data_IF_103035976519
#
_entry.id   IF_103035976519
#
_cell.length_a   1.000
_cell.length_b   1.000
_cell.length_c   1.000
_cell.angle_alpha   90.00
_cell.angle_beta   90.00
_cell.angle_gamma   90.00
#
_symmetry.space_group_name_H-M   'P 1'
#
loop_
_entity.id
_entity.type
_entity.pdbx_description
1 polymer ?
#
# COMPACT_ATOMS: atom_id res chain seq x y z
N UNK A 1 29.51 31.23 -10.78
CA UNK A 1 27.89 31.96 -10.67
C UNK A 1 26.92 30.20 -10.50
N UNK A 2 26.34 30.75 -10.45
CA UNK A 2 25.06 29.80 -9.65
C UNK A 2 24.34 29.16 -10.73
N UNK A 3 23.91 28.16 -11.16
CA UNK A 3 22.56 26.89 -10.38
C UNK A 3 22.77 25.53 -10.61
N UNK A 4 22.93 24.93 -9.53
CA UNK A 4 22.28 24.45 -8.76
C UNK A 4 22.00 22.69 -8.86
N UNK A 5 22.48 21.75 -8.59
CA UNK A 5 21.64 20.56 -8.37
C UNK A 5 20.62 20.44 -7.84
N UNK A 6 19.79 19.36 -8.29
CA UNK A 6 18.30 19.07 -7.53
C UNK A 6 18.62 17.82 -6.63
N UNK A 7 18.71 18.80 -5.67
CA UNK A 7 18.55 18.15 -4.37
C UNK A 7 17.44 16.71 -4.05
N UNK A 8 17.38 15.91 -3.77
CA UNK A 8 16.86 15.18 -2.82
C UNK A 8 16.86 15.23 -1.40
N UNK A 9 16.13 16.48 -0.71
CA UNK A 9 16.09 16.77 0.07
C UNK A 9 15.05 15.55 0.93
N UNK A 10 15.65 14.77 1.86
CA UNK A 10 15.22 13.91 2.74
C UNK A 10 14.89 14.30 3.78
N UNK A 11 13.37 14.92 3.88
CA UNK A 11 13.44 15.55 5.30
C UNK A 11 13.53 14.26 6.75
N UNK A 12 14.61 14.65 7.45
CA UNK A 12 14.64 13.76 8.40
C UNK A 12 13.50 13.85 9.20
N UNK A 13 12.84 13.13 9.37
CA UNK A 13 11.12 13.46 10.17
C UNK A 13 11.62 12.57 11.78
N UNK A 14 11.68 13.36 12.37
CA UNK A 14 10.99 12.80 13.89
C UNK A 14 10.30 11.95 13.36
N UNK A 15 10.06 10.66 13.05
CA UNK A 15 10.11 9.07 13.50
C UNK A 15 9.95 8.69 14.68
N UNK A 16 9.31 8.41 15.48
CA UNK A 16 9.08 7.29 16.40
C UNK A 16 9.99 6.14 15.42
N UNK A 17 10.92 5.24 15.93
CA UNK A 17 12.02 4.72 15.44
C UNK A 17 11.55 3.68 14.20
N UNK A 18 10.58 3.36 14.08
CA UNK A 18 9.66 2.72 13.09
C UNK A 18 9.66 2.38 12.28
N UNK A 19 8.84 3.65 12.02
CA UNK A 19 8.20 4.17 10.52
C UNK A 19 9.06 5.31 9.60
N UNK A 20 9.18 4.43 8.47
CA UNK A 20 9.92 5.46 7.52
C UNK A 20 8.77 5.84 6.75
N UNK A 21 9.19 6.79 5.69
CA UNK A 21 8.41 7.60 5.17
C UNK A 21 8.75 8.20 3.41
N UNK A 22 8.53 7.82 2.26
CA UNK A 22 8.80 8.26 1.06
C UNK A 22 7.95 9.24 0.56
N UNK A 23 7.87 10.55 0.50
CA UNK A 23 6.39 11.51 0.41
C UNK A 23 6.67 11.72 -1.07
N UNK A 24 6.51 11.34 -1.91
CA UNK A 24 5.91 11.79 -3.65
C UNK A 24 4.72 11.70 -4.23
N UNK A 25 3.45 12.50 -3.66
CA UNK A 25 2.21 12.19 -4.13
C UNK A 25 2.04 12.53 -5.35
N UNK A 26 1.43 11.03 -6.18
CA UNK A 26 1.08 11.55 -7.72
C UNK A 26 2.73 10.60 -8.44
N UNK A 27 3.77 9.93 -7.29
CA UNK A 27 5.03 9.43 -8.08
C UNK A 27 5.14 8.14 -6.92
N UNK A 28 6.54 8.03 -6.07
CA UNK A 28 6.52 7.30 -5.46
C UNK A 28 5.97 7.56 -3.97
N UNK A 29 4.75 7.06 -3.61
CA UNK A 29 4.55 7.15 -2.10
C UNK A 29 4.69 6.11 -1.33
N UNK A 30 5.22 5.94 -0.47
CA UNK A 30 5.92 4.74 0.47
C UNK A 30 5.32 4.80 1.86
N UNK A 31 4.94 4.05 2.36
CA UNK A 31 4.43 3.72 4.11
C UNK A 31 5.60 2.49 4.28
N UNK A 32 6.81 2.48 5.24
CA UNK A 32 7.71 1.49 5.66
C UNK A 32 7.66 1.38 7.00
N UNK A 33 7.54 -0.16 7.48
CA UNK A 33 7.15 -0.38 8.55
C UNK A 33 8.75 -1.07 8.51
N UNK A 34 9.75 -0.36 9.00
CA UNK A 34 10.99 -0.56 8.66
C UNK A 34 11.60 -1.88 9.74
N UNK A 35 10.92 -2.36 11.16
CA UNK A 35 11.06 -3.50 11.84
C UNK A 35 10.81 -4.81 11.13
N UNK A 36 10.48 -4.51 10.00
CA UNK A 36 9.64 -5.76 9.46
C UNK A 36 11.23 -6.32 8.32
N UNK A 37 11.57 -5.39 8.21
CA UNK A 37 12.69 -5.52 6.97
C UNK A 37 14.24 -6.13 7.48
N UNK A 38 14.20 -7.39 6.82
CA UNK A 38 15.74 -8.21 7.39
C UNK A 38 16.76 -8.61 6.53
N UNK A 39 16.45 -8.40 5.30
CA UNK A 39 17.57 -8.76 4.17
C UNK A 39 17.22 -8.35 2.77
N UNK A 40 18.28 -7.83 1.94
CA UNK A 40 18.10 -7.01 0.75
C UNK A 40 19.09 -7.84 -0.16
N UNK A 41 19.03 -7.77 -1.40
CA UNK A 41 19.74 -8.76 -2.65
C UNK A 41 19.11 -7.42 -3.79
N UNK A 42 20.75 -7.57 -4.39
CA UNK A 42 20.83 -7.19 -5.49
C UNK A 42 20.40 -8.27 -6.52
N UNK A 43 20.15 -8.32 -7.28
CA UNK A 43 19.71 -9.44 -8.50
C UNK A 43 20.05 -8.63 -9.76
N UNK A 44 20.52 -9.47 -11.01
CA UNK A 44 20.57 -9.32 -12.34
C UNK A 44 19.91 -10.42 -12.85
N UNK A 45 18.97 -10.05 -13.91
CA UNK A 45 17.79 -11.31 -14.70
C UNK A 45 18.27 -10.81 -15.79
N UNK A 46 18.92 -11.30 -16.80
CA UNK A 46 19.19 -10.54 -17.81
C UNK A 46 19.74 -9.41 -18.14
N UNK A 47 19.39 -8.21 -19.16
CA UNK A 47 19.30 -6.73 -18.67
C UNK A 47 18.85 -5.86 -17.68
N UNK A 48 17.73 -6.81 -16.83
CA UNK A 48 17.18 -6.34 -15.48
C UNK A 48 18.07 -6.34 -14.49
N UNK A 49 18.42 -4.78 -13.93
CA UNK A 49 18.46 -4.95 -12.06
C UNK A 49 17.95 -4.54 -11.34
N UNK A 50 18.08 -4.93 -9.79
CA UNK A 50 17.05 -4.56 -8.92
C UNK A 50 17.58 -4.70 -7.99
N UNK A 51 16.72 -4.28 -6.75
CA UNK A 51 17.01 -4.62 -5.33
C UNK A 51 15.96 -4.75 -5.17
N UNK A 52 16.07 -6.04 -4.27
CA UNK A 52 14.61 -7.18 -3.72
C UNK A 52 14.68 -6.66 -1.83
N UNK A 53 14.24 -6.08 -1.32
CA UNK A 53 13.65 -6.25 0.28
C UNK A 53 12.43 -7.66 0.96
N UNK A 54 13.30 -8.27 1.50
CA UNK A 54 12.30 -9.01 2.42
C UNK A 54 12.40 -9.16 3.66
N UNK A 55 11.81 -9.89 4.67
CA UNK A 55 11.55 -9.50 6.14
C UNK A 55 11.22 -10.81 6.60
N UNK A 56 11.81 -10.85 7.61
CA UNK A 56 12.49 -12.23 8.80
C UNK A 56 11.52 -13.85 8.41
N UNK A 57 10.52 -13.77 7.80
CA UNK A 57 9.97 -15.19 7.05
C UNK A 57 10.15 -15.09 5.61
N UNK A 58 10.84 -14.51 4.84
CA UNK A 58 11.14 -14.77 3.37
C UNK A 58 10.55 -14.41 2.58
N UNK A 59 9.32 -13.38 2.90
CA UNK A 59 8.12 -12.68 2.47
C UNK A 59 9.17 -11.37 1.56
N UNK A 60 8.75 -11.04 0.27
CA UNK A 60 8.96 -9.78 -0.52
C UNK A 60 8.02 -8.63 0.47
N UNK A 61 9.21 -8.28 0.75
CA UNK A 61 8.49 -6.37 0.64
C UNK A 61 8.64 -5.39 -0.34
N UNK A 62 9.46 -5.25 -1.22
CA UNK A 62 9.33 -4.09 -2.14
C UNK A 62 10.69 -4.27 -2.88
N UNK A 63 10.48 -4.32 -4.29
CA UNK A 63 11.38 -4.30 -5.49
C UNK A 63 11.73 -3.03 -6.17
N UNK A 64 12.90 -2.71 -6.26
CA UNK A 64 12.99 -1.46 -7.10
C UNK A 64 14.29 -2.07 -8.00
N UNK A 65 13.14 -1.71 -9.81
CA UNK A 65 13.69 -2.18 -10.39
C UNK A 65 14.36 -1.10 -11.05
N UNK A 66 16.12 -1.31 -11.88
CA UNK A 66 16.05 0.00 -12.88
C UNK A 66 15.56 0.03 -14.40
N UNK A 67 15.46 1.47 -14.22
CA UNK A 67 14.89 1.60 -15.77
C UNK A 67 15.95 2.76 -16.99
N UNK A 68 15.59 2.60 -18.08
CA UNK A 68 16.81 3.45 -18.71
C UNK A 68 16.72 4.62 -18.41
N UNK A 69 16.06 5.32 -17.70
CA UNK A 69 15.83 7.08 -17.00
C UNK A 69 17.10 6.70 -15.65
N UNK A 70 17.35 5.14 -14.97
CA UNK A 70 18.43 4.81 -13.84
C UNK A 70 19.59 5.99 -14.31
N UNK A 71 20.25 6.43 -13.07
CA UNK A 71 21.68 6.62 -13.07
C UNK A 71 22.60 5.38 -12.73
N UNK A 72 23.05 4.62 -14.07
CA UNK A 72 23.75 3.39 -13.30
C UNK A 72 25.12 3.90 -12.71
N UNK A 73 25.90 4.69 -12.89
CA UNK A 73 27.16 4.86 -12.53
C UNK A 73 26.54 5.18 -10.49
N UNK A 74 26.09 5.91 -10.57
CA UNK A 74 25.04 6.34 -8.93
C UNK A 74 24.34 4.58 -8.32
N UNK A 75 24.19 3.97 -9.31
CA UNK A 75 23.62 2.78 -9.06
C UNK A 75 24.65 1.51 -8.37
N UNK A 76 25.79 2.03 -9.46
CA UNK A 76 26.43 1.11 -9.10
C UNK A 76 27.31 1.23 -8.29
N UNK A 77 27.83 2.27 -7.55
CA UNK A 77 28.32 3.27 -6.20
C UNK A 77 27.90 2.42 -5.07
N UNK A 78 26.24 2.64 -4.88
CA UNK A 78 24.93 1.74 -4.27
C UNK A 78 25.61 0.48 -3.52
N UNK A 79 25.62 -0.29 -5.02
CA UNK A 79 25.27 -1.64 -4.71
C UNK A 79 26.87 -2.13 -4.17
N UNK A 80 27.88 -1.12 -5.12
CA UNK A 80 29.14 -1.56 -4.39
C UNK A 80 29.80 -1.16 -2.40
N UNK A 81 29.30 -0.03 -2.42
CA UNK A 81 29.44 0.74 -1.13
C UNK A 81 28.25 -0.79 -0.04
N UNK A 82 27.34 -1.86 -0.84
CA UNK A 82 26.24 -2.12 0.69
C UNK A 82 26.70 -3.65 0.13
N UNK A 83 27.36 -4.08 -0.72
CA UNK A 83 27.51 -6.06 -1.18
C UNK A 83 28.47 -6.32 0.24
N UNK A 84 28.20 -7.34 0.70
CA UNK A 84 28.89 -8.23 1.89
C UNK A 84 29.51 -8.92 1.03
N UNK A 85 30.80 -9.11 1.67
CA UNK A 85 31.84 -10.14 0.67
C UNK A 85 31.39 -11.21 1.07
N UNK A 86 31.33 -11.75 2.26
CA UNK A 86 30.59 -12.82 3.15
C UNK A 86 29.50 -12.72 3.74
N UNK A 87 28.57 -13.49 2.88
CA UNK A 87 26.89 -12.80 3.10
C UNK A 87 26.61 -13.80 4.40
N UNK A 88 25.60 -13.11 4.95
CA UNK A 88 25.82 -14.30 6.45
C UNK A 88 24.38 -15.23 6.22
N UNK A 89 24.06 -16.47 6.76
CA UNK A 89 23.17 -16.94 6.32
C UNK A 89 21.46 -16.51 6.56
N UNK A 90 20.64 -16.38 5.66
CA UNK A 90 19.55 -15.91 6.50
C UNK A 90 18.63 -16.55 7.44
N UNK A 91 17.88 -16.33 8.48
CA UNK A 91 17.95 -16.09 9.46
C UNK A 91 16.23 -16.16 9.65
N UNK A 92 15.75 -17.13 8.54
CA UNK A 92 14.10 -16.98 8.17
C UNK A 92 13.47 -17.90 9.28
N UNK A 93 12.40 -17.79 10.06
CA UNK A 93 11.06 -17.59 10.61
C UNK A 93 9.97 -18.11 10.64
N UNK A 94 9.12 -18.83 11.06
CA UNK A 94 7.86 -18.99 10.49
C UNK A 94 6.81 -17.78 10.86
N UNK A 95 6.20 -17.66 10.36
CA UNK A 95 4.88 -16.03 10.03
C UNK A 95 3.87 -17.28 11.59
N UNK A 96 4.04 -16.13 12.58
CA UNK A 96 2.99 -16.94 13.74
C UNK A 96 1.56 -16.20 13.03
N UNK A 97 0.40 -16.94 13.52
CA UNK A 97 -0.86 -17.02 13.07
C UNK A 97 -1.52 -15.71 13.82
N UNK A 98 -2.00 -14.72 13.71
CA UNK A 98 -2.43 -13.43 14.68
C UNK A 98 -3.29 -14.06 15.09
N UNK A 99 -3.75 -14.02 16.36
CA UNK A 99 -4.62 -14.21 17.24
C UNK A 99 -5.74 -12.91 18.09
N UNK A 100 -6.79 -13.09 17.12
CA UNK A 100 -7.83 -11.89 17.70
C UNK A 100 -8.86 -12.16 18.93
N UNK A 101 -9.47 -11.51 19.38
CA UNK A 101 -10.83 -11.69 20.15
C UNK A 101 -11.76 -12.79 19.49
N UNK A 102 -11.77 -13.52 20.68
CA UNK A 102 -13.08 -14.71 19.77
C UNK A 102 -14.84 -13.78 19.97
N UNK A 103 -14.64 -12.84 20.86
CA UNK A 103 -15.62 -11.75 21.11
C UNK A 103 -16.01 -10.46 20.95
N UNK A 104 -16.56 -9.69 20.39
CA UNK A 104 -16.74 -8.82 19.91
C UNK A 104 -17.69 -7.70 20.93
N UNK A 105 -16.96 -6.54 21.81
CA UNK A 105 -18.26 -5.72 22.00
C UNK A 105 -18.45 -4.80 20.89
N UNK A 106 -19.65 -4.94 20.25
CA UNK A 106 -20.07 -3.95 19.19
C UNK A 106 -20.54 -2.60 19.25
N UNK A 107 -20.78 -2.82 20.70
CA UNK A 107 -21.27 -1.28 20.89
C UNK A 107 -20.28 -0.31 21.48
N UNK A 108 -19.59 -0.64 21.98
CA UNK A 108 -18.06 -0.11 22.43
C UNK A 108 -17.23 0.55 21.11
N UNK A 109 -16.87 -0.68 20.53
CA UNK A 109 -16.03 -0.58 18.95
C UNK A 109 -16.69 0.11 18.04
N UNK A 110 -18.29 0.39 18.03
CA UNK A 110 -18.92 1.81 17.20
C UNK A 110 -18.76 2.52 17.69
N UNK A 111 -18.66 3.03 19.25
CA UNK A 111 -18.96 4.61 19.73
C UNK A 111 -17.34 4.81 19.92
N UNK A 112 -16.23 3.98 19.63
CA UNK A 112 -15.39 4.43 19.67
C UNK A 112 -14.90 4.96 18.16
N UNK A 113 -15.42 4.07 17.28
CA UNK A 113 -15.01 4.53 16.10
C UNK A 113 -15.58 5.72 15.29
N UNK A 114 -16.78 6.43 15.76
CA UNK A 114 -17.57 7.35 15.85
C UNK A 114 -17.01 8.44 16.46
N UNK A 115 -15.96 8.51 17.27
CA UNK A 115 -15.43 9.23 18.18
C UNK A 115 -14.01 9.32 17.54
N UNK A 116 -13.37 8.58 16.47
CA UNK A 116 -12.07 8.95 15.45
C UNK A 116 -12.24 10.23 15.51
N UNK A 117 -11.16 11.11 14.95
CA UNK A 117 -11.12 12.33 14.12
C UNK A 117 -9.93 12.16 13.43
N UNK A 118 -9.28 10.78 13.04
CA UNK A 118 -8.27 10.54 12.46
C UNK A 118 -8.49 9.85 12.14
N UNK A 119 -8.02 8.77 10.81
CA UNK A 119 -8.51 7.32 10.01
C UNK A 119 -7.23 6.74 10.20
N UNK A 120 -6.07 7.73 10.42
CA UNK A 120 -4.93 6.74 11.49
C UNK A 120 -5.20 6.12 12.62
N UNK A 121 -6.00 6.46 13.41
CA UNK A 121 -6.56 6.54 15.00
C UNK A 121 -6.72 4.78 14.51
N UNK A 122 -7.31 4.38 13.59
CA UNK A 122 -8.27 2.88 13.10
C UNK A 122 -7.83 2.01 13.85
N UNK A 123 -6.33 2.19 13.22
CA UNK A 123 -4.81 0.47 14.03
C UNK A 123 -5.05 0.52 15.25
N UNK A 124 -4.66 1.86 16.04
CA UNK A 124 -5.06 1.51 17.35
C UNK A 124 -6.50 1.14 18.09
N UNK A 125 -7.51 1.49 17.41
CA UNK A 125 -8.59 1.22 17.90
C UNK A 125 -8.65 -0.69 17.34
N UNK A 126 -8.69 -1.10 16.50
CA UNK A 126 -8.19 -2.75 16.15
C UNK A 126 -7.28 -3.38 17.00
N UNK A 127 -6.25 -2.83 17.67
CA UNK A 127 -5.14 -2.81 18.98
C UNK A 127 -5.95 -3.12 19.81
N UNK A 128 -6.56 -2.37 20.00
CA UNK A 128 -6.87 -2.11 21.91
C UNK A 128 -8.48 -2.88 21.94
N UNK A 129 -8.73 -3.72 20.79
CA UNK A 129 -10.23 -4.44 21.04
C UNK A 129 -9.42 -5.78 20.43
N UNK A 130 -7.88 -5.81 20.29
CA UNK A 130 -7.10 -7.16 19.51
C UNK A 130 -8.35 -7.99 18.01
N UNK A 131 -8.98 -6.88 17.49
CA UNK A 131 -9.41 -7.41 16.28
C UNK A 131 -8.85 -7.52 15.25
N UNK A 132 -8.67 -8.30 13.90
CA UNK A 132 -9.01 -8.25 12.96
C UNK A 132 -10.15 -7.41 12.14
N UNK A 133 -9.23 -6.55 10.65
CA UNK A 133 -10.45 -5.48 10.47
C UNK A 133 -11.93 -6.20 9.82
N UNK A 134 -12.13 -7.69 9.46
CA UNK A 134 -13.04 -7.46 8.95
C UNK A 134 -13.83 -8.40 10.48
N UNK A 135 -13.40 -8.59 11.37
CA UNK A 135 -14.04 -8.98 12.37
C UNK A 135 -14.70 -7.57 13.24
N UNK A 136 -14.34 -6.06 12.86
CA UNK A 136 -14.12 -5.01 13.49
C UNK A 136 -15.68 -4.35 12.68
N UNK A 137 -15.37 -4.95 11.21
CA UNK A 137 -16.41 -4.60 10.50
C UNK A 137 -17.50 -5.34 9.93
N UNK A 138 -17.93 -6.64 10.55
CA UNK A 138 -18.91 -7.17 11.20
C UNK A 138 -19.41 -6.80 12.01
N UNK A 139 -18.83 -6.22 13.15
CA UNK A 139 -19.34 -5.83 14.78
C UNK A 139 -19.95 -4.37 14.73
N UNK A 140 -19.46 -3.56 13.43
CA UNK A 140 -20.58 -2.35 13.75
C UNK A 140 -21.71 -2.48 12.57
N UNK A 141 -22.24 -1.18 12.62
CA UNK A 141 -23.80 -0.90 11.31
C UNK A 141 -23.25 -0.73 10.03
N UNK A 142 -23.57 -1.19 9.16
CA UNK A 142 -23.57 -0.70 8.20
C UNK A 142 -23.29 0.31 7.27
N UNK A 143 -23.81 1.37 8.22
CA UNK A 143 -23.21 3.20 7.96
C UNK A 143 -21.81 3.05 7.48
N UNK A 144 -21.28 2.30 8.96
CA UNK A 144 -19.76 2.28 8.55
C UNK A 144 -18.98 1.04 8.13
N UNK A 145 -19.27 0.50 8.12
CA UNK A 145 -18.96 -1.08 7.34
C UNK A 145 -19.51 -1.54 6.86
N UNK A 146 -20.11 -1.79 5.35
CA UNK A 146 -20.98 -2.92 4.83
C UNK A 146 -20.82 -3.73 3.76
N UNK A 147 -20.87 -5.01 3.88
CA UNK A 147 -20.18 -5.55 2.93
C UNK A 147 -21.09 -5.38 1.47
N UNK A 148 -20.11 -5.96 0.07
CA UNK A 148 -21.05 -5.19 -1.03
C UNK A 148 -20.42 -6.89 -2.25
N UNK A 149 -21.10 -6.69 -3.09
CA UNK A 149 -20.88 -7.60 -3.88
C UNK A 149 -19.46 -7.52 -4.47
N UNK A 150 -18.85 -8.79 -4.96
CA UNK A 150 -16.95 -8.56 -5.19
C UNK A 150 -17.25 -8.20 -7.18
N UNK A 151 -17.99 -8.16 -7.16
CA UNK A 151 -18.54 -7.69 -9.04
C UNK A 151 -18.61 -6.31 -9.35
N UNK A 152 -18.82 -5.18 -7.43
CA UNK A 152 -19.01 -4.10 -7.67
C UNK A 152 -18.22 -3.24 -8.01
N UNK A 153 -16.57 -3.91 -8.16
CA UNK A 153 -15.29 -2.83 -7.57
C UNK A 153 -15.19 -2.60 -9.43
N UNK A 154 -14.73 -3.82 -10.37
CA UNK A 154 -14.81 -2.79 -11.89
C UNK A 154 -15.58 -1.99 -12.25
N UNK A 155 -17.24 -2.22 -11.93
CA UNK A 155 -18.06 -1.32 -11.94
C UNK A 155 -17.85 -0.16 -11.66
N UNK A 156 -17.57 0.23 -10.29
CA UNK A 156 -17.03 1.37 -9.75
C UNK A 156 -15.25 1.97 -9.98
N UNK A 157 -14.38 1.44 -10.19
CA UNK A 157 -13.66 1.64 -10.92
C UNK A 157 -13.80 2.29 -12.16
N UNK A 158 -14.69 1.56 -13.44
CA UNK A 158 -15.25 2.20 -14.25
C UNK A 158 -15.73 3.58 -14.70
N UNK A 159 -17.01 3.63 -13.36
CA UNK A 159 -17.34 4.97 -13.31
C UNK A 159 -16.24 6.26 -12.72
N UNK A 160 -15.32 5.74 -11.72
CA UNK A 160 -14.32 6.48 -11.41
C UNK A 160 -13.18 6.62 -12.66
N UNK A 161 -13.61 6.07 -13.54
CA UNK A 161 -12.50 6.55 -14.62
C UNK A 161 -13.04 7.41 -15.87
N UNK A 162 -14.23 7.19 -15.75
CA UNK A 162 -15.61 7.84 -16.93
C UNK A 162 -15.44 9.08 -16.28
N UNK A 163 -15.37 9.50 -15.15
CA UNK A 163 -16.17 10.78 -14.53
C UNK A 163 -14.28 11.70 -14.13
N UNK A 164 -13.29 10.67 -14.71
CA UNK A 164 -12.02 11.41 -14.21
C UNK A 164 -11.55 11.76 -13.06
N UNK A 165 -11.91 10.95 -11.85
CA UNK A 165 -11.63 11.74 -10.55
C UNK A 165 -10.73 10.80 -9.72
N UNK A 166 -9.55 11.00 -9.68
CA UNK A 166 -8.07 11.09 -8.20
C UNK A 166 -8.73 10.39 -7.29
N UNK A 167 -8.27 9.05 -7.62
CA UNK A 167 -8.50 8.26 -6.09
C UNK A 167 -7.18 8.05 -5.90
N UNK A 168 -6.82 7.56 -4.62
CA UNK A 168 -5.73 7.06 -3.69
C UNK A 168 -6.01 5.37 -3.66
N UNK A 169 -5.12 4.35 -4.12
CA UNK A 169 -5.17 2.53 -4.40
C UNK A 169 -3.72 2.89 -3.38
N UNK A 170 -4.00 2.00 -2.17
CA UNK A 170 -3.30 1.28 -1.45
C UNK A 170 -2.89 0.22 -1.38
N UNK A 171 -1.46 -0.12 -1.95
CA UNK A 171 -1.61 -1.75 -2.13
C UNK A 171 -0.07 -2.19 -0.65
N UNK A 172 -0.26 -3.35 0.03
CA UNK A 172 0.76 -3.37 0.88
C UNK A 172 0.62 -4.95 1.42
N UNK A 173 1.69 -5.37 2.32
CA UNK A 173 2.24 -6.31 3.09
C UNK A 173 3.13 -5.71 4.33
N UNK A 174 2.97 -6.74 5.23
CA UNK A 174 3.83 -5.94 6.45
C UNK A 174 4.44 -5.57 6.34
N UNK A 175 5.69 -4.96 5.69
CA UNK A 175 6.63 -4.62 6.06
C UNK A 175 6.64 -2.76 4.98
N UNK A 176 6.07 -2.79 4.00
CA UNK A 176 5.58 -1.41 3.21
C UNK A 176 4.30 -1.49 2.49
N UNK A 177 3.69 -0.68 2.15
CA UNK A 177 2.62 0.29 1.46
C UNK A 177 2.75 1.05 0.38
N UNK A 178 2.46 0.86 -0.64
CA UNK A 178 2.63 1.81 -2.01
C UNK A 178 1.25 2.37 -2.01
N UNK A 179 1.28 3.13 -2.76
CA UNK A 179 0.63 3.98 -2.59
C UNK A 179 0.23 4.70 -3.64
N UNK A 180 -0.62 4.78 -4.82
CA UNK A 180 -0.96 5.47 -6.29
C UNK A 180 -1.92 6.95 -5.55
N UNK A 181 -1.72 8.07 -6.20
CA UNK A 181 -2.76 9.13 -6.00
C UNK A 181 -2.54 9.29 -7.64
N UNK A 182 -4.25 9.28 -8.42
CA UNK A 182 -3.94 9.83 -9.59
C UNK A 182 -5.78 9.49 -10.28
N UNK A 183 -5.73 9.63 -11.40
CA UNK A 183 -7.08 9.52 -12.33
C UNK A 183 -6.49 8.18 -13.12
N UNK A 184 -7.91 7.62 -13.13
CA UNK A 184 -7.31 6.29 -14.00
C UNK A 184 -7.54 6.61 -15.47
N UNK A 185 -6.15 5.72 -16.11
CA UNK A 185 -5.92 6.21 -17.44
C UNK A 185 -7.27 4.67 -18.30
N UNK A 186 -6.61 3.73 -17.94
CA UNK A 186 -7.05 2.31 -18.34
C UNK A 186 -7.10 1.23 -17.54
N UNK A 187 -8.89 0.70 -17.37
CA UNK A 187 -8.87 -0.50 -16.90
C UNK A 187 -9.37 -1.74 -18.03
N UNK A 188 -8.68 -2.75 -17.45
CA UNK A 188 -8.43 -3.90 -18.81
C UNK A 188 -8.44 -5.23 -17.65
N UNK A 189 -9.90 -5.78 -17.80
CA UNK A 189 -10.33 -7.52 -17.31
C UNK A 189 -9.36 -8.28 -18.25
N UNK A 190 -8.62 -9.05 -17.68
CA UNK A 190 -7.79 -10.11 -18.97
C UNK A 190 -7.46 -11.25 -17.49
N UNK A 191 -8.30 -12.47 -18.28
CA UNK A 191 -7.87 -13.57 -17.99
C UNK A 191 -7.73 -14.01 -16.67
N UNK A 192 -8.70 -13.34 -16.06
CA UNK A 192 -9.26 -13.30 -14.35
C UNK A 192 -8.44 -12.34 -13.57
N UNK A 193 -7.58 -11.48 -14.28
CA UNK A 193 -7.03 -10.52 -13.69
C UNK A 193 -7.58 -8.70 -13.96
N UNK A 194 -8.02 -8.30 -13.17
CA UNK A 194 -8.36 -6.31 -12.95
C UNK A 194 -6.86 -5.77 -12.84
N UNK A 195 -6.59 -5.19 -14.32
CA UNK A 195 -5.40 -4.37 -14.79
C UNK A 195 -5.62 -3.29 -14.54
N UNK A 196 -5.23 -2.26 -13.43
CA UNK A 196 -5.17 -0.92 -14.10
C UNK A 196 -3.55 -0.31 -14.96
N UNK A 197 -3.89 0.53 -16.12
CA UNK A 197 -2.25 0.77 -16.54
C UNK A 197 -2.67 2.05 -16.75
N UNK A 198 -1.82 2.82 -16.50
CA UNK A 198 -1.46 4.32 -16.09
C UNK A 198 0.14 4.41 -16.81
N UNK A 199 0.33 5.81 -17.07
CA UNK A 199 1.79 5.89 -17.76
C UNK A 199 3.09 5.50 -16.73
N UNK A 200 2.72 6.00 -15.74
CA UNK A 200 3.72 5.42 -14.65
C UNK A 200 3.11 4.59 -13.46
N UNK A 201 2.51 3.97 -13.72
CA UNK A 201 1.25 3.12 -12.67
C UNK A 201 1.15 1.79 -13.51
N UNK A 202 0.86 0.70 -12.68
CA UNK A 202 0.23 -0.39 -13.03
C UNK A 202 -0.13 -1.15 -12.02
N UNK A 203 -1.55 -1.81 -11.66
CA UNK A 203 -1.62 -2.32 -11.35
C UNK A 203 -2.75 -3.85 -11.56
N UNK A 204 -2.02 -5.35 -10.78
CA UNK A 204 -2.63 -6.39 -11.21
C UNK A 204 -3.02 -6.63 -10.21
N UNK A 205 -4.44 -6.80 -10.13
CA UNK A 205 -5.37 -7.56 -9.15
C UNK A 205 -6.23 -8.84 -9.79
N UNK A 206 -5.80 -10.00 -8.84
CA UNK A 206 -6.40 -11.31 -9.47
C UNK A 206 -7.92 -11.40 -8.49
N UNK A 207 -8.62 -11.68 -9.77
CA UNK A 207 -10.22 -11.10 -9.52
C UNK A 207 -10.99 -12.22 -8.23
N UNK A 208 -10.34 -13.54 -8.42
CA UNK A 208 -10.84 -15.20 -8.00
C UNK A 208 -9.82 -14.92 -6.23
N UNK A 209 -8.85 -14.36 -5.95
CA UNK A 209 -8.38 -13.62 -4.93
C UNK A 209 -9.13 -13.11 -3.94
N UNK A 210 -10.11 -12.33 -4.34
CA UNK A 210 -10.95 -11.31 -3.31
C UNK A 210 -12.04 -12.07 -2.78
N UNK A 211 -12.37 -12.60 -1.83
CA UNK A 211 -13.41 -13.07 -0.86
C UNK A 211 -14.31 -12.10 -0.42
N UNK A 212 -13.83 -11.05 0.48
CA UNK A 212 -14.52 -9.88 0.69
C UNK A 212 -14.65 -8.64 0.23
N UNK A 213 -15.60 -8.10 -0.11
CA UNK A 213 -15.26 -6.01 -0.48
C UNK A 213 -16.15 -5.40 0.71
N UNK A 214 -15.52 -4.47 1.11
CA UNK A 214 -15.99 -3.35 1.80
C UNK A 214 -16.45 -1.99 1.85
N UNK A 215 -17.21 -1.37 2.05
CA UNK A 215 -17.07 0.09 1.89
C UNK A 215 -17.34 0.63 3.52
N UNK A 216 -16.24 1.08 3.70
CA UNK A 216 -16.18 1.47 5.32
C UNK A 216 -16.35 3.22 4.83
N UNK A 217 -17.08 3.81 6.43
CA UNK A 217 -17.06 5.04 6.65
C UNK A 217 -15.90 5.01 7.60
N UNK A 218 -14.81 6.28 7.89
CA UNK A 218 -14.09 6.73 8.75
C UNK A 218 -13.92 8.04 9.22
N UNK A 219 -14.39 8.12 10.32
CA UNK A 219 -14.64 10.07 10.76
C UNK A 219 -13.45 10.14 10.72
N UNK A 220 -13.18 11.83 10.25
CA UNK A 220 -12.03 13.07 10.20
C UNK A 220 -12.64 14.36 11.02
N UNK A 221 -12.04 15.25 11.26
CA UNK A 221 -12.04 16.34 11.74
C UNK A 221 -12.68 17.18 10.97
N UNK A 222 -13.02 16.62 9.51
CA UNK A 222 -13.78 17.27 8.61
C UNK A 222 -15.08 16.82 7.67
N UNK A 223 -15.47 15.66 8.41
CA UNK A 223 -16.37 14.99 7.83
C UNK A 223 -15.43 13.43 7.95
N UNK A 224 -16.16 12.59 6.76
CA UNK A 224 -15.53 11.23 6.73
C UNK A 224 -14.95 10.53 5.38
N UNK A 225 -13.82 9.63 5.95
CA UNK A 225 -13.55 9.16 4.75
C UNK A 225 -13.76 7.68 4.47
N UNK A 226 -14.90 7.74 2.81
CA UNK A 226 -15.28 6.66 2.49
C UNK A 226 -14.25 5.80 1.78
N UNK A 227 -13.83 4.16 1.90
CA UNK A 227 -13.02 3.46 1.12
C UNK A 227 -13.44 2.14 0.62
N UNK A 228 -12.93 1.81 -0.08
CA UNK A 228 -13.18 0.56 -0.36
C UNK A 228 -11.80 -0.28 0.01
N UNK A 229 -12.35 -1.27 0.33
CA UNK A 229 -11.25 -2.70 1.42
C UNK A 229 -11.36 -3.65 0.88
N UNK A 230 -10.55 -4.26 0.59
CA UNK A 230 -10.45 -5.62 -0.37
C UNK A 230 -9.69 -6.74 0.51
N UNK A 231 -10.31 -8.03 0.89
CA UNK A 231 -9.77 -9.18 1.59
C UNK A 231 -10.00 -10.28 1.07
N UNK A 232 -8.76 -11.28 1.19
CA UNK A 232 -9.17 -12.50 0.64
C UNK A 232 -9.40 -13.76 2.03
N UNK A 233 -9.84 -14.52 0.98
CA UNK A 233 -10.24 -15.44 2.53
C UNK A 233 -9.17 -15.95 3.72
N UNK A 234 -7.92 -15.44 3.55
CA UNK A 234 -7.35 -15.92 5.18
C UNK A 234 -7.51 -14.54 5.95
N UNK A 235 -7.90 -13.17 5.59
CA UNK A 235 -8.33 -12.27 6.13
C UNK A 235 -7.27 -10.85 5.47
N UNK A 236 -5.94 -11.77 4.80
CA UNK A 236 -4.90 -10.55 4.18
C UNK A 236 -5.97 -9.27 3.09
N UNK A 237 -5.23 -7.91 3.57
CA UNK A 237 -6.49 -6.92 2.65
C UNK A 237 -5.47 -7.09 1.63
N UNK A 238 -5.83 -7.11 0.67
CA UNK A 238 -5.31 -7.38 -0.53
C UNK A 238 -5.20 -5.29 -1.58
N UNK A 239 -6.00 -5.13 -1.02
CA UNK A 239 -5.81 -3.47 -1.19
C UNK A 239 -7.18 -3.11 -0.78
N UNK A 240 -6.74 -1.52 -0.91
CA UNK A 240 -7.85 -0.13 -0.44
C UNK A 240 -7.66 0.74 -1.68
N UNK A 241 -8.85 1.43 -1.59
CA UNK A 241 -8.84 3.12 -2.21
C UNK A 241 -10.02 3.98 -1.59
N UNK A 242 -9.65 5.21 -1.57
CA UNK A 242 -10.44 6.18 -1.42
C UNK A 242 -10.43 7.17 -2.43
N UNK A 243 -11.55 8.24 -2.36
CA UNK A 243 -10.94 9.65 -3.01
C UNK A 243 -10.06 10.25 -2.59
N UNK A 244 -9.39 10.79 -3.65
CA UNK A 244 -8.02 11.82 -3.49
C UNK A 244 -8.80 12.90 -2.91
N UNK A 245 -8.37 13.64 -2.23
CA UNK A 245 -8.10 15.07 -1.10
C UNK A 245 -7.80 16.25 -1.98
N UNK A 246 -6.82 15.43 -2.93
CA UNK A 246 -6.05 16.67 -3.74
C UNK A 246 -6.96 16.86 -5.29
N UNK A 247 -7.42 18.18 -5.41
CA UNK A 247 -7.81 18.32 -6.68
C UNK A 247 -7.35 17.72 -7.84
N UNK A 248 -7.50 17.21 -8.88
CA UNK A 248 -7.17 16.57 -10.23
C UNK A 248 -6.41 17.78 -10.62
N UNK A 249 -5.10 17.74 -10.57
CA UNK A 249 -3.84 18.12 -11.56
C UNK A 249 -3.00 17.25 -12.12
N UNK A 250 -3.32 17.33 -13.44
CA UNK A 250 -2.17 16.55 -14.17
C UNK A 250 -0.61 16.88 -13.69
N UNK A 251 -0.24 15.88 -13.60
CA UNK A 251 0.80 15.67 -13.02
C UNK A 251 2.04 15.49 -14.11
N UNK A 252 3.70 15.63 -14.06
CA UNK A 252 4.80 15.34 -15.04
C UNK A 252 5.09 14.11 -14.29
N UNK A 253 5.61 12.93 -15.05
CA UNK A 253 6.41 12.11 -14.63
C UNK A 253 7.64 11.89 -13.95
N UNK A 254 7.21 10.95 -12.95
CA UNK A 254 8.66 10.60 -12.66
C UNK A 254 8.46 8.79 -11.88
N UNK A 255 9.60 7.83 -12.45
CA UNK A 255 9.40 6.73 -11.56
C UNK A 255 8.44 5.60 -11.88
N UNK A 256 8.18 4.59 -12.51
CA UNK A 256 7.03 3.76 -12.55
C UNK A 256 7.76 2.72 -11.01
N UNK A 257 6.81 2.44 -10.34
CA UNK A 257 6.64 1.24 -9.25
C UNK A 257 5.65 -0.06 -9.58
N UNK A 258 6.65 -1.05 -10.23
CA UNK A 258 5.06 -2.02 -10.63
C UNK A 258 5.46 -3.01 -9.03
N UNK A 259 4.37 -2.96 -8.78
CA UNK A 259 3.75 -4.12 -7.41
C UNK A 259 3.19 -5.31 -8.60
N UNK A 260 3.69 -6.36 -8.10
CA UNK A 260 3.06 -7.75 -8.84
C UNK A 260 2.83 -8.52 -7.38
N UNK A 261 1.26 -8.50 -7.02
CA UNK A 261 0.62 -9.15 -6.22
C UNK A 261 0.59 -10.68 -6.78
#
# INVERSE_FOLDING_TARGET
MRSRAGRRNLPTSTSTAHAGLVLNPRALDLRLFLSQWASAFHLTDGDRQSIQFFDHHGDALLKVYTTEQTDIAAWDVLIAGHTQSEPTPLAIRPVEAAKYADAVDGAALESEWRAMTDVHQFFGLLRKHNLARQQAFRAVSDDLACRIENDALPRLLGTIREEGNEIMIFVGNRGCVQIFTGALEKLLPMRGWLNIFNSTFTLHLREESVDEVWVTRKPTSDGHVTSVELFAKDGTQIASSSASAAKATRSRSSGAARLTV
#
